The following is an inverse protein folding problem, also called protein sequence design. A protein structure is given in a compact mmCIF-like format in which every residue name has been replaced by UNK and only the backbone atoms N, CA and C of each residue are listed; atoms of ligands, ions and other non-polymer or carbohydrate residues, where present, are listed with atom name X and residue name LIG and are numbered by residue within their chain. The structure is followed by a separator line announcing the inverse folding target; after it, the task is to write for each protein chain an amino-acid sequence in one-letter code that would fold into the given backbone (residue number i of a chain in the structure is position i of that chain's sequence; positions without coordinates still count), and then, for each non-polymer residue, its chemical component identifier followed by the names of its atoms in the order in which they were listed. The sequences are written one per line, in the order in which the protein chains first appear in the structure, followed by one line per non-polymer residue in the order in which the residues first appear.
data_IF_365090512909
#
_entry.id   IF_365090512909
#
_cell.length_a   1.000
_cell.length_b   1.000
_cell.length_c   1.000
_cell.angle_alpha   90.00
_cell.angle_beta   90.00
_cell.angle_gamma   90.00
#
_symmetry.space_group_name_H-M   'P 1'
#
loop_
_entity.id
_entity.type
_entity.pdbx_description
1 polymer ?
#
# COMPACT_ATOMS: atom_id res chain seq x y z
N UNK A 1 14.96 -4.96 -5.61
CA UNK A 1 15.71 -4.78 -4.74
C UNK A 1 14.61 -4.37 -3.68
N UNK A 2 14.92 -3.62 -2.48
CA UNK A 2 13.92 -3.32 -1.74
C UNK A 2 13.45 -1.72 -2.28
N UNK A 3 12.18 -1.66 -1.36
CA UNK A 3 11.22 -0.39 -1.96
C UNK A 3 10.52 0.47 -1.17
N UNK A 4 10.73 1.96 -1.17
CA UNK A 4 10.10 2.69 -0.90
C UNK A 4 9.10 3.43 -1.07
N UNK A 5 7.67 3.50 -0.92
CA UNK A 5 6.37 4.14 -1.19
C UNK A 5 5.92 5.31 -0.41
N UNK A 6 6.01 6.39 -1.14
CA UNK A 6 5.69 7.64 -0.28
C UNK A 6 4.57 8.10 -1.15
N UNK A 7 3.51 8.81 -0.56
CA UNK A 7 2.25 8.90 -1.15
C UNK A 7 1.76 10.43 -0.14
N UNK A 8 1.33 11.47 -1.15
CA UNK A 8 0.53 12.34 -0.69
C UNK A 8 -0.52 12.46 -1.11
N UNK A 9 -1.49 12.45 0.38
CA UNK A 9 -2.88 12.39 0.18
C UNK A 9 -3.57 13.66 -0.60
N UNK A 10 -4.29 14.11 -1.74
CA UNK A 10 -4.74 14.87 -1.91
C UNK A 10 -5.56 15.92 -0.97
N UNK A 11 -5.50 17.38 -0.97
CA UNK A 11 -6.35 18.25 -0.11
C UNK A 11 -6.09 18.07 1.46
N UNK A 12 -5.27 17.13 1.79
CA UNK A 12 -4.97 16.64 3.65
C UNK A 12 -3.81 17.27 4.02
N UNK A 13 -2.91 17.62 3.24
CA UNK A 13 -1.31 17.87 3.55
C UNK A 13 -0.98 16.17 4.70
N UNK A 14 -1.57 14.99 4.38
CA UNK A 14 -1.06 13.35 4.81
C UNK A 14 -0.19 13.52 4.29
N UNK A 15 1.34 12.74 4.28
CA UNK A 15 1.87 12.11 3.78
C UNK A 15 1.97 10.61 4.67
N UNK A 16 1.88 9.08 3.61
CA UNK A 16 1.58 8.22 4.09
C UNK A 16 2.68 6.99 3.04
N UNK A 17 3.31 5.93 3.64
CA UNK A 17 3.66 4.70 2.83
C UNK A 17 4.06 3.50 3.30
N UNK A 18 4.68 2.95 2.60
CA UNK A 18 5.31 1.86 2.85
C UNK A 18 6.50 1.27 2.42
N UNK A 19 7.42 0.48 3.12
CA UNK A 19 8.44 -0.69 2.99
C UNK A 19 8.20 -1.64 2.78
N UNK A 20 8.74 -2.28 1.31
CA UNK A 20 8.53 -3.35 0.96
C UNK A 20 9.92 -4.17 0.39
N UNK A 21 10.64 -5.02 1.48
CA UNK A 21 11.77 -5.29 1.36
C UNK A 21 12.13 -6.39 0.04
N UNK A 22 10.75 -6.82 -0.42
CA UNK A 22 10.78 -7.37 -1.24
C UNK A 22 11.32 -7.53 -2.88
N UNK A 23 12.15 -7.83 -3.57
CA UNK A 23 12.35 -7.16 -4.97
C UNK A 23 10.78 -7.52 -5.51
N UNK A 24 10.10 -6.65 -6.19
CA UNK A 24 9.07 -6.99 -7.03
C UNK A 24 9.09 -8.26 -8.43
N UNK A 25 8.63 -8.65 -7.95
CA UNK A 25 8.76 -9.81 -9.37
C UNK A 25 7.30 -9.44 -10.37
N UNK A 26 7.57 -9.33 -11.42
CA UNK A 26 6.48 -9.29 -11.93
C UNK A 26 5.95 -10.82 -12.28
N UNK A 27 4.81 -10.46 -11.66
CA UNK A 27 3.63 -11.80 -11.66
C UNK A 27 3.04 -11.91 -13.18
N UNK A 28 4.23 -12.50 -14.02
CA UNK A 28 3.10 -13.40 -14.97
C UNK A 28 2.15 -14.09 -14.55
N UNK A 29 0.63 -13.83 -14.32
CA UNK A 29 -0.20 -14.13 -13.79
C UNK A 29 -1.11 -15.17 -15.23
N UNK A 30 -1.02 -15.85 -15.68
CA UNK A 30 -2.19 -16.58 -16.34
C UNK A 30 -2.86 -17.08 -15.92
N UNK A 31 -3.69 -16.57 -14.65
CA UNK A 31 -4.42 -16.82 -13.77
C UNK A 31 -5.24 -15.93 -12.98
N UNK A 32 -5.10 -14.61 -13.06
CA UNK A 32 -6.31 -13.80 -12.84
C UNK A 32 -7.37 -13.61 -12.53
N UNK A 33 -7.80 -14.90 -12.45
CA UNK A 33 -9.23 -15.08 -12.34
C UNK A 33 -9.84 -14.68 -10.65
N UNK A 34 -9.12 -14.33 -9.85
CA UNK A 34 -9.33 -13.62 -8.75
C UNK A 34 -8.54 -12.01 -8.38
N UNK A 35 -9.41 -11.56 -7.81
CA UNK A 35 -8.78 -10.07 -7.55
C UNK A 35 -7.58 -10.08 -6.59
N UNK A 36 -7.36 -11.03 -6.05
CA UNK A 36 -6.29 -11.24 -4.83
C UNK A 36 -5.12 -10.77 -5.25
N UNK A 37 -4.55 -11.00 -6.27
CA UNK A 37 -3.06 -11.08 -6.50
C UNK A 37 -2.17 -12.10 -5.66
N UNK A 38 -1.07 -12.21 -6.55
CA UNK A 38 -0.12 -13.15 -5.63
C UNK A 38 0.44 -12.67 -4.06
N UNK A 39 0.46 -13.12 -3.29
CA UNK A 39 0.52 -13.04 -1.95
C UNK A 39 2.43 -13.60 -1.53
N UNK A 40 2.83 -12.39 -1.00
CA UNK A 40 4.15 -12.43 -0.57
C UNK A 40 4.32 -12.50 0.96
N UNK A 41 5.38 -13.51 1.21
CA UNK A 41 5.62 -13.74 2.86
C UNK A 41 6.74 -12.69 3.11
N UNK A 42 6.49 -11.98 4.14
CA UNK A 42 7.46 -10.97 4.59
C UNK A 42 7.57 -10.86 6.41
N UNK A 43 8.52 -10.51 7.18
CA UNK A 43 7.85 -9.86 8.69
C UNK A 43 9.08 -8.30 8.51
N UNK A 44 9.76 -8.49 7.09
CA UNK A 44 10.45 -6.96 7.80
C UNK A 44 9.61 -5.98 6.81
N UNK A 45 8.50 -5.66 6.26
CA UNK A 45 7.84 -4.45 6.02
C UNK A 45 7.27 -3.81 6.73
N UNK A 46 7.09 -2.90 6.21
CA UNK A 46 6.10 -1.72 7.44
C UNK A 46 5.22 -0.92 6.43
N UNK A 47 4.02 -0.33 6.99
CA UNK A 47 3.52 0.91 6.78
C UNK A 47 3.24 2.20 7.40
N UNK A 48 3.49 3.42 6.89
CA UNK A 48 3.90 4.33 8.29
C UNK A 48 3.05 5.62 7.74
N UNK A 49 2.69 6.81 8.80
CA UNK A 49 1.64 7.88 8.64
C UNK A 49 2.90 9.29 9.30
N UNK A 50 2.76 10.51 8.18
CA UNK A 50 3.69 11.22 8.26
C UNK A 50 2.53 12.18 8.70
N UNK A 51 1.43 11.95 8.87
CA UNK A 51 0.13 13.10 8.94
C UNK A 51 0.16 14.39 9.62
N UNK A 52 0.87 13.88 10.91
CA UNK A 52 1.43 14.98 12.11
C UNK A 52 2.78 14.45 12.47
N UNK A 53 3.58 14.98 12.04
CA UNK A 53 5.15 14.83 11.82
C UNK A 53 5.84 14.79 13.56
N UNK A 54 4.92 15.00 14.24
CA UNK A 54 5.23 15.24 15.79
C UNK A 54 5.24 13.66 16.29
N UNK A 55 3.88 13.13 15.90
CA UNK A 55 3.58 11.80 15.93
C UNK A 55 3.37 11.03 14.91
N UNK A 56 4.54 10.48 14.43
CA UNK A 56 4.43 9.46 13.17
C UNK A 56 3.74 8.22 13.43
N UNK A 57 3.19 7.61 12.78
CA UNK A 57 2.47 5.93 13.25
C UNK A 57 3.47 5.13 12.14
N UNK A 58 4.30 4.11 13.06
CA UNK A 58 5.09 3.25 12.62
C UNK A 58 4.02 1.80 12.90
N UNK A 59 3.47 1.06 11.35
CA UNK A 59 2.28 -0.04 11.68
C UNK A 59 3.47 -1.31 10.79
N UNK A 60 4.03 -2.23 11.74
CA UNK A 60 4.35 -3.19 11.49
C UNK A 60 3.50 -4.71 10.69
N UNK A 61 4.04 -5.56 10.43
CA UNK A 61 3.33 -6.56 9.83
C UNK A 61 2.32 -7.30 11.16
N UNK A 62 1.89 -7.27 10.96
CA UNK A 62 0.67 -8.40 12.21
C UNK A 62 1.01 -9.96 11.38
N UNK A 63 0.33 -9.82 10.04
CA UNK A 63 0.28 -11.37 9.48
C UNK A 63 1.06 -11.10 8.67
N UNK A 64 2.44 -11.75 8.64
CA UNK A 64 3.41 -12.47 7.76
C UNK A 64 2.98 -13.07 6.15
N UNK A 65 2.09 -13.29 6.35
CA UNK A 65 1.69 -14.53 4.86
C UNK A 65 0.99 -13.92 3.95
N UNK A 66 0.45 -12.32 3.79
CA UNK A 66 -0.15 -11.99 3.25
C UNK A 66 0.54 -10.08 3.20
N UNK A 67 1.90 -10.26 4.11
CA UNK A 67 2.04 -8.23 3.90
C UNK A 67 2.39 -7.69 2.84
N UNK A 68 2.41 -8.22 1.64
CA UNK A 68 2.84 -7.55 -0.11
C UNK A 68 1.64 -8.89 -0.32
N UNK A 69 0.95 -7.87 -1.56
CA UNK A 69 0.24 -8.21 -2.59
C UNK A 69 0.72 -7.88 -3.79
N UNK A 70 1.37 -8.93 -5.04
CA UNK A 70 1.38 -8.61 -6.00
C UNK A 70 0.32 -8.43 -7.21
N UNK A 71 0.14 -7.37 -7.52
CA UNK A 71 -1.17 -7.50 -8.76
C UNK A 71 -0.60 -7.01 -10.19
N UNK A 72 -1.08 -7.42 -11.25
CA UNK A 72 -0.68 -7.01 -12.62
C UNK A 72 -1.24 -5.89 -12.77
N UNK A 73 -2.35 -5.60 -12.30
CA UNK A 73 -3.00 -4.60 -13.10
C UNK A 73 -3.24 -3.10 -12.00
N UNK A 74 -2.75 -2.95 -10.56
CA UNK A 74 -2.50 -2.23 -9.41
C UNK A 74 -0.96 -2.17 -8.80
N UNK A 75 -1.37 -0.91 -8.27
CA UNK A 75 0.09 -0.20 -7.65
C UNK A 75 0.62 -0.57 -6.50
N UNK A 76 1.69 -0.26 -5.78
CA UNK A 76 2.20 -1.15 -4.61
C UNK A 76 0.88 -1.77 -3.52
N UNK A 77 0.90 -2.73 -3.52
CA UNK A 77 -0.20 -3.34 -2.54
C UNK A 77 0.67 -4.13 -1.48
N UNK A 78 0.20 -3.40 -0.21
CA UNK A 78 1.02 -3.42 1.61
C UNK A 78 -0.70 -4.22 1.92
N UNK A 79 -0.49 -5.46 1.89
CA UNK A 79 -1.30 -6.28 3.40
C UNK A 79 -2.44 -6.55 2.29
N UNK A 80 -3.50 -7.46 2.40
CA UNK A 80 -5.53 -7.43 2.63
C UNK A 80 -5.96 -5.92 1.72
N UNK A 81 -5.22 -5.40 1.25
CA UNK A 81 -5.89 -3.65 1.41
C UNK A 81 -5.42 -2.41 2.36
N UNK A 82 -4.23 -2.87 3.19
CA UNK A 82 -3.60 -2.25 4.24
C UNK A 82 -3.31 -0.68 3.45
N UNK A 83 -2.77 -0.96 2.40
CA UNK A 83 -2.14 0.61 1.49
C UNK A 83 -2.31 -0.33 0.33
N UNK A 84 -3.51 0.26 -0.57
CA UNK A 84 -2.98 -0.36 -1.94
C UNK A 84 -3.50 1.13 -2.95
N UNK A 85 -2.92 1.23 -3.79
CA UNK A 85 -3.08 1.72 -5.16
C UNK A 85 -4.17 1.55 -6.21
N UNK A 86 -5.27 1.64 -6.39
CA UNK A 86 -5.88 1.52 -7.90
C UNK A 86 -6.39 2.30 -8.45
N UNK A 87 -6.37 2.15 -9.80
CA UNK A 87 -7.06 3.32 -11.12
C UNK A 87 -8.63 3.56 -10.64
N UNK A 88 -8.87 5.04 -10.59
CA UNK A 88 -9.75 5.14 -10.45
C UNK A 88 -11.08 5.29 -11.55
N UNK A 89 -12.36 4.75 -10.94
CA UNK A 89 -13.53 4.72 -12.57
C UNK A 89 -13.88 6.07 -13.04
N UNK A 90 -13.07 7.14 -12.64
CA UNK A 90 -13.42 8.71 -12.83
C UNK A 90 -11.86 8.77 -13.63
N UNK A 91 -11.95 9.33 -15.08
CA UNK A 91 -10.92 9.23 -16.18
C UNK A 91 -9.65 9.86 -15.32
N UNK A 92 -8.28 9.69 -15.86
CA UNK A 92 -7.61 9.95 -14.74
C UNK A 92 -6.90 10.37 -13.46
N UNK A 93 -7.74 9.81 -12.51
CA UNK A 93 -7.55 10.12 -10.85
C UNK A 93 -7.20 8.49 -10.50
N UNK A 94 -6.11 8.84 -9.52
CA UNK A 94 -5.48 7.38 -8.81
C UNK A 94 -6.24 7.53 -7.21
N UNK A 95 -6.56 6.49 -6.83
CA UNK A 95 -7.28 6.48 -5.63
C UNK A 95 -6.53 5.41 -4.65
N UNK A 96 -6.54 5.57 -2.98
CA UNK A 96 -5.82 4.55 -2.23
C UNK A 96 -6.73 4.00 -1.69
N UNK A 97 -6.91 2.70 -1.30
CA UNK A 97 -8.10 1.85 -0.29
C UNK A 97 -6.77 1.62 0.94
N UNK A 98 -7.56 2.04 1.89
CA UNK A 98 -6.75 2.01 3.52
C UNK A 98 -7.45 1.15 4.14
N UNK A 99 -6.93 -0.20 4.84
CA UNK A 99 -8.04 -1.27 5.67
C UNK A 99 -6.77 -1.41 6.93
N UNK A 100 -7.41 -2.26 7.67
CA UNK A 100 -6.61 -2.91 8.50
C UNK A 100 -6.45 -3.88 8.97
N UNK A 101 -5.88 -4.88 8.54
CA UNK A 101 -6.21 -6.71 7.99
C UNK A 101 -4.38 -7.67 8.31
N UNK A 102 -3.55 -7.09 8.00
CA UNK A 102 -2.12 -7.81 7.53
C UNK A 102 -1.15 -6.67 9.16
N UNK A 103 -1.49 -5.64 9.03
CA UNK A 103 -0.45 -4.50 10.01
C UNK A 103 -1.20 -4.20 11.06
N UNK A 104 -0.26 -3.95 11.92
CA UNK A 104 -0.68 -3.65 13.45
C UNK A 104 -2.00 -2.48 13.53
N UNK A 105 -1.60 -1.32 12.64
CA UNK A 105 -1.50 0.09 13.12
C UNK A 105 -2.54 0.34 11.67
N UNK A 106 -3.88 1.24 11.81
CA UNK A 106 -4.29 2.30 10.85
C UNK A 106 -3.30 3.08 10.88
N UNK A 107 -2.85 3.39 9.69
CA UNK A 107 -2.23 4.96 9.13
C UNK A 107 -2.71 6.20 8.60
N UNK A 108 -4.17 6.17 8.45
CA UNK A 108 -4.85 6.86 7.95
C UNK A 108 -6.20 6.81 8.62
N UNK A 109 -7.27 8.02 8.82
CA UNK A 109 -8.39 7.74 9.18
C UNK A 109 -9.70 8.06 7.57
N UNK A 110 -9.22 7.30 6.61
CA UNK A 110 -9.85 7.17 5.52
C UNK A 110 -9.71 5.88 5.25
N UNK A 111 -11.12 5.18 4.47
CA UNK A 111 -10.63 4.00 3.50
C UNK A 111 -10.47 4.45 2.20
N UNK A 112 -11.04 5.15 1.94
CA UNK A 112 -10.76 5.60 0.19
C UNK A 112 -10.86 7.36 -0.09
N UNK A 113 -9.34 7.39 -0.59
CA UNK A 113 -9.06 8.60 -0.95
C UNK A 113 -8.32 8.73 -2.23
N UNK A 114 -7.90 10.26 -2.76
CA UNK A 114 -7.71 10.76 -3.84
C UNK A 114 -6.26 10.93 -3.42
N UNK A 115 -5.00 10.48 -4.34
CA UNK A 115 -3.46 10.82 -4.14
C UNK A 115 -3.59 11.84 -4.91
N UNK A 116 -2.63 12.63 -4.50
CA UNK A 116 -1.78 13.74 -5.11
C UNK A 116 -0.80 13.59 -5.98
N UNK A 117 0.02 12.85 -5.40
CA UNK A 117 1.36 12.45 -5.89
C UNK A 117 1.47 11.27 -5.15
N UNK A 118 2.74 10.02 -5.60
CA UNK A 118 3.23 9.32 -5.38
C UNK A 118 4.82 9.25 -5.90
N UNK A 119 5.79 8.63 -4.76
CA UNK A 119 6.73 8.45 -5.01
C UNK A 119 7.25 6.99 -5.03
N UNK A 120 8.20 6.36 -6.02
CA UNK A 120 8.84 4.88 -5.40
C UNK A 120 9.97 4.88 -5.89
N UNK A 121 11.19 4.91 -4.79
CA UNK A 121 12.62 4.97 -4.56
C UNK A 121 12.86 3.10 -3.95
#
# INVERSE_FOLDING_TARGET
GPTLVVIKVRNSGEIIGGYNPLEWRGVVSLIDYDNFGYRCETSNSFIFSLTNRAIPILSRVASKKEAIIWCGNKGPCFGLKDLRIIPSNSYNNIVCESRNYSYEKKIINKEIFEIEDYEVA
#
